data_IF_449370795621
#
_entry.id   IF_449370795621
#
_cell.length_a   1.000
_cell.length_b   1.000
_cell.length_c   1.000
_cell.angle_alpha   90.00
_cell.angle_beta   90.00
_cell.angle_gamma   90.00
#
_symmetry.space_group_name_H-M   'P 1'
#
loop_
_entity.id
_entity.type
_entity.pdbx_description
1 polymer ?
#
# COMPACT_ATOMS: atom_id res chain seq x y z
N UNK A 1 12.65 -17.66 11.40
CA UNK A 1 11.72 -16.74 11.03
C UNK A 1 12.01 -15.67 9.38
N UNK A 2 10.49 -15.36 8.95
CA UNK A 2 10.94 -15.18 7.45
C UNK A 2 10.77 -13.35 7.56
N UNK A 3 12.07 -13.21 7.91
CA UNK A 3 12.04 -11.54 7.63
C UNK A 3 12.20 -10.86 6.24
N UNK A 4 10.97 -10.77 5.65
CA UNK A 4 10.85 -10.08 3.92
C UNK A 4 10.88 -8.65 4.58
N UNK A 5 12.16 -8.08 4.15
CA UNK A 5 12.52 -6.81 3.65
C UNK A 5 11.94 -6.12 2.50
N UNK A 6 11.26 -5.20 2.68
CA UNK A 6 10.64 -4.43 1.24
C UNK A 6 11.66 -3.22 1.76
N UNK A 7 12.63 -3.46 0.58
CA UNK A 7 13.09 -1.53 0.82
C UNK A 7 12.39 -1.14 -0.08
N UNK A 8 11.86 0.05 1.10
CA UNK A 8 10.65 1.31 0.33
C UNK A 8 12.05 2.26 0.02
N UNK A 9 12.16 2.75 -1.21
CA UNK A 9 13.16 3.88 -1.58
C UNK A 9 12.06 5.18 -1.31
N UNK A 10 11.44 4.89 -0.86
CA UNK A 10 10.26 6.20 -0.64
C UNK A 10 9.35 6.63 0.34
N UNK A 11 9.39 7.28 1.48
CA UNK A 11 7.87 7.07 2.47
C UNK A 11 6.93 7.83 1.67
N UNK A 12 7.03 8.37 0.54
CA UNK A 12 6.38 8.95 -0.12
C UNK A 12 6.32 8.93 -1.87
N UNK A 13 5.25 8.49 -2.89
CA UNK A 13 5.53 8.56 -4.07
C UNK A 13 4.36 8.98 -4.81
N UNK A 14 4.89 9.25 -5.98
CA UNK A 14 3.87 10.39 -7.03
C UNK A 14 3.29 8.59 -7.85
N UNK A 15 1.94 9.15 -8.34
CA UNK A 15 1.17 8.25 -9.34
C UNK A 15 1.90 7.54 -10.42
N UNK A 16 2.86 7.99 -11.19
CA UNK A 16 3.74 8.28 -11.61
C UNK A 16 4.89 7.08 -11.75
N UNK A 17 5.77 7.43 -10.27
CA UNK A 17 6.51 6.46 -10.60
C UNK A 17 5.77 5.43 -9.78
N UNK A 18 5.00 5.20 -8.77
CA UNK A 18 3.90 4.28 -8.15
C UNK A 18 3.97 3.42 -9.33
N UNK A 19 2.89 4.16 -10.46
CA UNK A 19 2.80 3.04 -11.72
C UNK A 19 4.10 2.31 -12.58
N UNK A 20 5.10 3.07 -12.64
CA UNK A 20 6.33 2.39 -12.99
C UNK A 20 6.43 1.04 -12.08
N UNK A 21 6.46 1.16 -10.94
CA UNK A 21 6.71 -0.06 -9.95
C UNK A 21 5.89 -1.06 -9.84
N UNK A 22 4.60 -0.34 -10.11
CA UNK A 22 3.07 -1.64 -9.96
C UNK A 22 3.11 -2.14 -11.28
N UNK A 23 3.56 -1.79 -12.04
CA UNK A 23 3.20 -1.94 -13.40
C UNK A 23 2.01 -1.68 -14.22
N UNK A 24 0.95 -0.92 -12.80
CA UNK A 24 -0.67 -0.62 -12.84
C UNK A 24 -0.79 0.85 -13.78
N UNK A 25 -1.75 0.65 -14.82
CA UNK A 25 -2.05 2.30 -15.33
C UNK A 25 -2.28 3.52 -14.23
N UNK A 26 -1.87 4.32 -14.74
CA UNK A 26 -2.14 6.01 -13.83
C UNK A 26 -3.71 5.97 -13.45
N UNK A 27 -4.54 5.76 -14.52
CA UNK A 27 -5.71 5.56 -14.20
C UNK A 27 -6.72 4.87 -13.13
N UNK A 28 -5.95 3.53 -13.31
CA UNK A 28 -6.67 2.79 -12.31
C UNK A 28 -6.15 2.88 -10.85
N UNK A 29 -4.83 3.76 -10.56
CA UNK A 29 -4.27 3.95 -9.28
C UNK A 29 -5.15 5.10 -9.43
N UNK A 30 -5.75 6.10 -9.94
CA UNK A 30 -6.69 7.05 -9.93
C UNK A 30 -7.61 6.45 -9.05
N UNK A 31 -8.33 5.62 -9.72
CA UNK A 31 -9.70 5.08 -9.69
C UNK A 31 -9.82 4.54 -7.99
N UNK A 32 -8.66 3.63 -7.59
CA UNK A 32 -8.13 3.19 -6.28
C UNK A 32 -8.22 3.87 -5.31
N UNK A 33 -7.35 5.15 -5.59
CA UNK A 33 -7.64 6.59 -4.77
C UNK A 33 -9.07 7.03 -4.91
N UNK A 34 -9.76 7.01 -5.73
CA UNK A 34 -11.19 7.44 -5.17
C UNK A 34 -11.92 6.34 -4.50
N UNK A 35 -11.71 5.41 -4.62
CA UNK A 35 -12.10 4.03 -3.92
C UNK A 35 -11.52 3.76 -2.62
N UNK A 36 -10.64 4.36 -1.83
CA UNK A 36 -9.84 4.48 -0.63
C UNK A 36 -9.04 3.43 -0.45
N UNK A 37 -8.73 2.75 -1.48
CA UNK A 37 -7.63 1.25 -1.54
C UNK A 37 -6.11 1.79 -0.92
N UNK A 38 -6.15 2.79 -1.89
CA UNK A 38 -5.06 3.31 -2.17
C UNK A 38 -4.57 4.65 -0.66
N UNK A 39 -4.04 4.59 0.55
CA UNK A 39 -3.58 5.09 1.38
C UNK A 39 -2.70 6.59 0.89
N UNK A 40 -3.52 8.10 0.55
CA UNK A 40 -2.68 9.11 0.14
C UNK A 40 -2.04 9.93 1.16
N UNK A 41 -1.38 10.73 1.05
CA UNK A 41 -0.77 11.44 2.00
C UNK A 41 -2.12 13.01 2.04
N UNK A 42 -2.14 13.24 3.28
CA UNK A 42 -3.43 14.07 3.15
C UNK A 42 -3.14 15.68 2.27
N UNK A 43 -4.15 16.03 1.29
CA UNK A 43 -2.95 17.36 0.35
C UNK A 43 -3.81 18.49 1.37
N UNK A 44 -2.69 19.20 1.48
CA UNK A 44 -3.07 20.42 2.19
C UNK A 44 -3.67 21.64 0.94
N UNK A 45 -3.58 21.11 -0.06
CA UNK A 45 -4.29 22.18 -1.05
C UNK A 45 -5.27 21.12 -1.59
N UNK A 46 -6.48 21.87 -2.94
CA UNK A 46 -6.86 21.24 -4.00
C UNK A 46 -6.38 20.92 -5.11
N UNK A 47 -5.33 21.57 -5.18
CA UNK A 47 -4.64 21.47 -6.34
C UNK A 47 -3.25 20.49 -6.28
N UNK A 48 -2.82 20.22 -5.16
CA UNK A 48 -1.17 19.44 -4.88
C UNK A 48 -1.74 18.00 -5.43
N UNK A 49 -0.74 17.65 -5.78
CA UNK A 49 -0.22 16.43 -6.64
C UNK A 49 -0.61 15.31 -5.31
N UNK A 50 -1.25 14.57 -5.32
CA UNK A 50 -1.18 13.46 -4.40
C UNK A 50 -0.25 12.29 -4.37
N UNK A 51 0.27 12.35 -3.02
CA UNK A 51 1.46 11.67 -2.82
C UNK A 51 0.92 10.11 -1.96
N UNK A 52 1.11 8.89 -2.76
CA UNK A 52 1.45 7.41 -2.45
C UNK A 52 2.11 7.68 -1.29
N UNK A 53 1.22 7.47 0.24
CA UNK A 53 2.14 6.50 1.75
C UNK A 53 2.52 5.57 1.02
N UNK A 54 3.58 4.94 0.89
CA UNK A 54 3.77 3.29 0.65
C UNK A 54 4.28 3.07 1.98
N UNK A 55 4.50 3.72 2.97
CA UNK A 55 4.82 2.86 4.37
C UNK A 55 3.80 2.37 4.86
N UNK A 56 2.22 4.09 5.08
CA UNK A 56 0.86 3.60 5.24
C UNK A 56 0.48 2.42 4.53
N UNK A 57 0.92 2.20 3.37
CA UNK A 57 0.02 0.96 2.90
C UNK A 57 0.76 -0.51 3.14
N UNK A 58 2.02 -0.52 3.39
CA UNK A 58 3.01 -1.72 3.55
C UNK A 58 2.32 -2.23 5.09
N UNK A 59 2.08 -1.27 6.13
CA UNK A 59 1.65 -1.00 7.02
C UNK A 59 0.67 -2.04 7.40
N UNK A 60 -0.46 -1.20 6.24
CA UNK A 60 -2.14 -2.42 6.36
C UNK A 60 -1.76 -3.82 5.40
N UNK A 61 -1.10 -3.97 4.92
CA UNK A 61 -0.71 -4.98 4.37
C UNK A 61 0.14 -6.32 4.89
N UNK A 62 1.14 -5.84 5.88
CA UNK A 62 1.76 -6.64 6.57
C UNK A 62 1.03 -7.17 7.78
N UNK A 63 -0.13 -5.74 8.55
CA UNK A 63 -1.56 -6.44 9.43
C UNK A 63 -2.22 -7.41 9.02
N UNK A 64 -2.80 -7.17 7.56
CA UNK A 64 -3.74 -8.32 7.02
C UNK A 64 -2.96 -9.24 7.37
N UNK A 65 -1.87 -9.80 6.51
CA UNK A 65 -1.24 -10.50 6.39
C UNK A 65 -1.27 -11.44 7.63
N UNK A 66 -0.97 -10.76 8.99
CA UNK A 66 -0.74 -11.20 10.29
C UNK A 66 -1.79 -11.89 10.40
N UNK A 67 -2.72 -11.13 9.98
CA UNK A 67 -4.54 -11.74 11.12
C UNK A 67 -4.79 -12.53 9.98
N UNK A 68 -4.85 -13.26 8.91
CA UNK A 68 -4.82 -14.02 7.52
C UNK A 68 -3.79 -15.63 8.17
N UNK A 69 -2.88 -14.88 8.53
CA UNK A 69 -1.74 -16.24 9.34
C UNK A 69 -2.60 -16.73 10.67
N UNK A 70 -2.68 -16.02 11.46
CA UNK A 70 -3.09 -15.92 12.79
C UNK A 70 -4.73 -16.92 12.57
N UNK A 71 -5.54 -16.64 11.38
CA UNK A 71 -6.91 -17.24 11.06
C UNK A 71 -6.36 -18.73 10.42
N UNK A 72 -5.34 -19.18 9.63
CA UNK A 72 -5.03 -20.14 9.49
C UNK A 72 -4.34 -20.99 10.44
N UNK A 73 -3.77 -20.52 11.74
CA UNK A 73 -3.01 -21.34 12.39
C UNK A 73 -4.07 -21.46 13.78
N UNK A 74 -5.27 -21.20 13.58
CA UNK A 74 -6.83 -21.91 14.45
C UNK A 74 -7.36 -23.16 13.54
N UNK A 75 -7.37 -23.06 12.12
CA UNK A 75 -8.14 -23.83 11.69
C UNK A 75 -7.46 -25.05 11.68
N UNK A 76 -5.99 -25.43 11.84
CA UNK A 76 -5.79 -26.16 11.79
C UNK A 76 -4.88 -26.62 13.00
N UNK A 77 -5.19 -27.05 13.97
CA UNK A 77 -3.99 -27.62 15.04
C UNK A 77 -2.88 -28.79 14.79
N UNK A 78 -1.98 -28.74 15.45
CA UNK A 78 -1.21 -29.91 15.19
C UNK A 78 -1.16 -30.87 15.25
#
# INVERSE_FOLDING_TARGET
MLSYQIALNASFMTYEQYSQLSGMPKCTIMDWVAEGKLLIKTKGKAKETPMINMVALHEMATREALQLLWSYSCDFPP
#
